data_IF_661582073798
#
_entry.id   IF_661582073798
#
_cell.length_a   1.000
_cell.length_b   1.000
_cell.length_c   1.000
_cell.angle_alpha   90.00
_cell.angle_beta   90.00
_cell.angle_gamma   90.00
#
_symmetry.space_group_name_H-M   'P 1'
#
loop_
_entity.id
_entity.type
_entity.pdbx_description
1 polymer ?
#
# COMPACT_ATOMS: atom_id res chain seq x y z
N UNK A 1 -17.59 8.37 0.28
CA UNK A 1 -17.83 9.82 1.66
C UNK A 1 -16.18 10.47 1.84
N UNK A 2 -15.21 9.35 2.71
CA UNK A 2 -14.17 10.07 2.95
C UNK A 2 -13.31 10.51 2.19
N UNK A 3 -13.18 10.30 0.81
CA UNK A 3 -12.77 11.15 -0.60
C UNK A 3 -13.33 12.45 -0.91
N UNK A 4 -14.98 11.80 -0.62
CA UNK A 4 -15.05 13.57 -0.79
C UNK A 4 -15.49 14.46 -0.15
N UNK A 5 -15.47 14.55 0.90
CA UNK A 5 -15.17 15.37 1.96
C UNK A 5 -13.62 15.78 1.85
N UNK A 6 -12.58 14.96 2.24
CA UNK A 6 -11.19 15.61 1.35
C UNK A 6 -11.13 16.14 0.18
N UNK A 7 -12.05 15.70 -0.57
CA UNK A 7 -12.00 16.60 -1.98
C UNK A 7 -12.30 17.88 -1.99
N UNK A 8 -13.68 18.14 -1.01
CA UNK A 8 -14.35 19.24 -0.75
C UNK A 8 -13.16 19.99 0.31
N UNK A 9 -12.68 19.90 1.44
CA UNK A 9 -11.56 20.57 1.76
C UNK A 9 -10.14 20.81 1.24
N UNK A 10 -9.57 19.85 0.09
CA UNK A 10 -9.18 20.49 -0.89
C UNK A 10 -9.42 22.19 -1.91
N UNK A 11 -10.77 21.88 -2.14
CA UNK A 11 -11.03 22.87 -2.93
C UNK A 11 -11.12 24.25 -2.19
N UNK A 12 -11.54 24.08 -1.28
CA UNK A 12 -11.90 25.13 0.30
C UNK A 12 -10.67 25.77 0.57
N UNK A 13 -9.75 24.88 0.71
CA UNK A 13 -8.09 25.71 1.09
C UNK A 13 -7.86 26.13 -0.47
N UNK A 14 -7.63 25.64 -1.56
CA UNK A 14 -7.65 26.51 -3.02
C UNK A 14 -7.90 27.59 -2.71
N UNK A 15 -9.13 27.50 -2.95
CA UNK A 15 -10.06 29.07 -3.35
C UNK A 15 -9.53 30.27 -2.34
N UNK A 16 -9.10 29.48 -0.91
CA UNK A 16 -8.62 30.36 0.24
C UNK A 16 -7.20 31.06 0.08
N UNK A 17 -6.49 29.63 -0.20
CA UNK A 17 -5.10 29.76 0.11
C UNK A 17 -4.64 30.66 -1.32
N UNK A 18 -4.63 30.53 -2.76
CA UNK A 18 -4.69 30.54 -4.08
C UNK A 18 -4.23 31.83 -4.16
N UNK A 19 -4.94 33.31 -3.45
CA UNK A 19 -4.58 34.92 -3.44
C UNK A 19 -3.18 34.96 -2.67
N UNK A 20 -2.88 33.86 -1.80
CA UNK A 20 -2.34 34.41 -0.74
C UNK A 20 -0.53 33.55 -1.09
N UNK A 21 -0.39 33.02 -2.20
CA UNK A 21 0.71 32.14 -2.50
C UNK A 21 1.08 32.34 -3.90
N UNK A 22 2.05 33.70 -4.09
CA UNK A 22 2.83 34.11 -4.96
C UNK A 22 4.05 33.02 -5.56
N UNK A 23 4.57 33.54 -6.79
CA UNK A 23 5.86 32.81 -7.45
C UNK A 23 6.95 32.46 -6.44
N UNK A 24 7.70 33.04 -5.57
CA UNK A 24 7.81 33.06 -4.61
C UNK A 24 7.71 31.95 -3.60
N UNK A 25 6.62 32.24 -3.06
CA UNK A 25 6.16 31.44 -1.88
C UNK A 25 6.05 29.59 -2.16
N UNK A 26 5.52 29.39 -3.37
CA UNK A 26 5.42 28.78 -4.11
C UNK A 26 6.86 27.69 -4.59
N UNK A 27 7.59 28.70 -5.26
CA UNK A 27 9.23 27.91 -5.27
C UNK A 27 9.81 27.44 -4.10
N UNK A 28 9.88 28.15 -2.75
CA UNK A 28 9.87 27.95 -1.20
C UNK A 28 8.97 26.42 -1.29
N UNK A 29 8.05 26.25 -1.29
CA UNK A 29 7.29 25.18 -1.50
C UNK A 29 7.68 24.31 -2.14
N UNK A 30 8.38 24.12 -3.23
CA UNK A 30 8.93 23.31 -3.89
C UNK A 30 10.15 22.99 -3.57
N UNK A 31 11.27 23.68 -3.15
CA UNK A 31 12.45 23.68 -2.35
C UNK A 31 12.25 22.49 -1.07
N UNK A 32 11.33 23.11 -0.53
CA UNK A 32 11.39 22.22 1.08
C UNK A 32 10.57 20.65 0.81
N UNK A 33 9.69 20.60 -0.46
CA UNK A 33 9.43 19.01 -0.98
C UNK A 33 10.76 18.20 -1.91
N UNK A 34 11.83 19.26 -1.91
CA UNK A 34 12.55 18.32 -2.95
C UNK A 34 12.87 17.01 -2.92
N UNK A 35 13.41 16.78 -2.09
CA UNK A 35 13.97 15.44 -1.40
C UNK A 35 12.35 14.09 -1.52
N UNK A 36 10.91 14.89 -1.23
CA UNK A 36 10.06 13.81 -0.81
C UNK A 36 9.11 13.82 -2.51
N UNK A 37 9.49 14.76 -3.38
CA UNK A 37 8.89 14.56 -4.79
C UNK A 37 10.09 13.75 -5.66
N UNK A 38 11.29 14.25 -5.62
CA UNK A 38 12.10 13.16 -5.89
C UNK A 38 11.68 13.21 -7.32
N UNK A 39 12.06 14.50 -7.57
CA UNK A 39 11.65 15.14 -9.45
C UNK A 39 11.78 16.00 -9.92
N UNK A 40 13.04 16.62 -10.28
CA UNK A 40 13.33 18.29 -10.09
C UNK A 40 12.47 18.71 -11.81
N UNK A 41 12.09 17.72 -12.70
CA UNK A 41 11.56 17.89 -13.68
C UNK A 41 9.94 18.40 -13.47
N UNK A 42 9.76 17.57 -12.36
CA UNK A 42 7.72 17.69 -12.30
C UNK A 42 7.76 18.92 -11.57
N UNK A 43 8.47 19.46 -10.48
CA UNK A 43 8.78 20.39 -9.56
C UNK A 43 8.88 21.44 -10.81
N UNK A 44 9.51 21.94 -11.90
CA UNK A 44 9.98 22.74 -12.37
C UNK A 44 8.57 22.91 -13.45
N UNK A 45 7.51 21.58 -13.64
CA UNK A 45 6.78 22.03 -14.17
C UNK A 45 5.29 22.42 -13.29
N UNK A 46 5.12 22.64 -11.98
CA UNK A 46 4.67 23.15 -11.14
C UNK A 46 3.94 24.40 -11.24
N UNK A 47 3.12 25.40 -11.68
CA UNK A 47 2.90 26.42 -11.92
C UNK A 47 2.36 27.03 -11.13
N UNK A 48 1.32 26.67 -10.45
CA UNK A 48 0.15 27.20 -9.56
C UNK A 48 -0.06 26.02 -8.13
N UNK A 49 -0.28 26.98 -7.13
CA UNK A 49 -0.61 25.88 -6.00
C UNK A 49 -1.47 24.77 -5.92
N UNK A 50 -2.89 24.81 -7.17
CA UNK A 50 -3.30 23.35 -7.63
C UNK A 50 -2.45 22.63 -8.19
N UNK A 51 -1.20 22.83 -8.84
CA UNK A 51 -0.33 22.06 -9.37
C UNK A 51 0.77 21.48 -8.33
N UNK A 52 0.74 21.43 -7.47
CA UNK A 52 1.89 21.78 -6.24
C UNK A 52 0.95 20.60 -5.47
N UNK A 53 -0.13 20.79 -5.02
CA UNK A 53 -0.90 20.11 -4.32
C UNK A 53 -0.81 18.61 -4.91
N UNK A 54 -1.23 18.55 -6.08
CA UNK A 54 -2.22 17.50 -7.40
C UNK A 54 -0.40 16.79 -7.75
N UNK A 55 1.15 17.38 -6.92
CA UNK A 55 2.01 16.76 -6.59
C UNK A 55 1.84 15.75 -5.86
N UNK A 56 1.83 16.65 -4.71
CA UNK A 56 2.15 16.04 -3.54
C UNK A 56 0.68 14.59 -3.19
N UNK A 57 -0.08 14.61 -3.84
CA UNK A 57 -1.03 13.66 -3.74
C UNK A 57 -0.25 12.50 -4.56
N UNK A 58 0.17 12.77 -6.17
CA UNK A 58 0.58 11.92 -6.47
C UNK A 58 2.13 11.01 -6.58
N UNK A 59 2.44 11.88 -5.20
CA UNK A 59 3.40 10.95 -4.56
C UNK A 59 3.40 10.58 -3.09
N UNK A 60 2.18 10.32 -2.81
CA UNK A 60 1.30 10.42 -1.10
C UNK A 60 2.03 10.49 -0.29
N UNK A 61 2.43 11.89 -0.55
CA UNK A 61 2.98 13.28 0.88
C UNK A 61 1.35 13.64 1.14
N UNK A 62 0.63 13.38 0.09
CA UNK A 62 -0.66 14.30 1.01
C UNK A 62 -1.38 13.16 0.73
N UNK A 63 -3.00 13.02 1.87
CA UNK A 63 -3.83 11.88 1.26
C UNK A 63 -4.93 12.34 1.95
N UNK A 64 -5.97 11.45 2.66
CA UNK A 64 -7.12 11.96 2.81
C UNK A 64 -6.88 11.74 4.68
N UNK A 65 -5.77 11.13 4.81
CA UNK A 65 -5.62 10.61 6.27
C UNK A 65 -3.90 11.76 6.79
N UNK A 66 -3.11 11.98 5.88
CA UNK A 66 -2.08 12.97 6.04
C UNK A 66 -2.67 14.41 5.39
N UNK A 67 -3.04 15.34 5.83
CA UNK A 67 -3.13 16.74 5.76
C UNK A 67 -2.02 17.53 6.67
N UNK A 68 -1.26 17.20 7.10
CA UNK A 68 -0.23 17.98 7.44
C UNK A 68 0.60 18.67 6.80
N UNK A 69 0.65 18.46 5.07
CA UNK A 69 1.62 19.45 4.42
C UNK A 69 0.31 20.73 4.04
N UNK A 70 -1.00 20.62 4.18
CA UNK A 70 -1.99 21.66 4.20
C UNK A 70 -1.93 22.91 5.53
N UNK A 71 -1.56 21.98 6.58
CA UNK A 71 -1.33 22.79 7.82
C UNK A 71 -0.14 23.67 8.02
N UNK A 72 0.78 23.09 7.03
CA UNK A 72 2.05 23.73 7.37
C UNK A 72 2.27 24.81 6.04
N UNK A 73 1.38 24.72 4.69
CA UNK A 73 0.95 25.48 3.80
C UNK A 73 0.82 27.16 4.81
N UNK A 74 -0.64 26.82 5.16
CA UNK A 74 -1.60 28.03 6.40
C UNK A 74 -0.74 28.22 7.63
N UNK A 75 0.07 27.89 8.67
CA UNK A 75 0.60 28.14 9.47
C UNK A 75 1.62 28.46 8.95
N UNK A 76 2.58 28.77 7.94
CA UNK A 76 3.57 29.19 7.52
C UNK A 76 3.79 30.55 6.66
N UNK A 77 2.47 30.37 5.60
CA UNK A 77 2.49 31.63 4.91
C UNK A 77 0.93 31.91 4.87
N UNK A 78 -0.45 31.69 5.44
CA UNK A 78 -1.29 32.19 5.12
C UNK A 78 -1.96 32.89 5.90
N UNK A 79 -1.59 32.46 7.12
CA UNK A 79 -2.09 32.87 8.70
C UNK A 79 -3.58 33.19 8.51
N UNK A 80 -4.44 32.32 8.17
CA UNK A 80 -5.77 32.23 8.06
C UNK A 80 -6.34 31.48 9.48
N UNK A 81 -7.15 32.30 10.40
CA UNK A 81 -7.70 31.23 11.20
C UNK A 81 -8.91 30.42 10.77
N UNK A 82 -10.08 31.22 10.09
CA UNK A 82 -10.73 30.76 8.98
C UNK A 82 -10.19 29.09 8.27
N UNK A 83 -9.31 29.25 7.87
CA UNK A 83 -8.65 28.15 7.15
C UNK A 83 -8.29 26.96 8.29
N UNK A 84 -7.63 27.26 9.30
CA UNK A 84 -7.07 26.39 10.42
C UNK A 84 -8.10 25.86 11.25
N UNK A 85 -9.24 26.60 11.35
CA UNK A 85 -10.51 25.93 11.44
C UNK A 85 -11.31 24.88 10.64
N UNK A 86 -11.15 24.83 9.57
CA UNK A 86 -11.72 24.03 8.28
C UNK A 86 -10.33 22.93 8.38
N UNK A 87 -9.09 23.51 8.75
CA UNK A 87 -8.61 21.68 8.85
C UNK A 87 -8.74 21.33 9.97
N UNK A 88 -8.75 21.79 11.75
CA UNK A 88 -9.31 21.31 12.81
C UNK A 88 -10.57 21.11 12.56
N UNK A 89 -11.56 21.12 11.68
CA UNK A 89 -13.12 20.28 11.74
C UNK A 89 -12.94 19.23 10.60
N UNK A 90 -12.31 18.64 9.89
CA UNK A 90 -11.30 18.20 9.36
C UNK A 90 -10.84 16.74 9.93
N UNK A 91 -9.91 16.93 10.64
CA UNK A 91 -9.28 16.23 12.07
C UNK A 91 -10.10 15.37 12.61
N UNK A 92 -10.81 16.40 13.40
CA UNK A 92 -11.83 15.95 14.54
C UNK A 92 -13.10 15.32 13.60
N UNK A 93 -13.47 15.31 12.37
CA UNK A 93 -14.35 14.87 11.53
C UNK A 93 -13.74 13.15 11.47
N UNK A 94 -11.84 12.99 10.94
CA UNK A 94 -11.50 12.32 10.57
C UNK A 94 -11.27 11.03 11.97
N UNK A 95 -11.40 11.54 13.12
CA UNK A 95 -11.18 11.04 14.40
C UNK A 95 -12.87 10.02 14.65
N UNK A 96 -13.66 10.90 14.77
CA UNK A 96 -15.00 10.46 14.43
C UNK A 96 -15.45 9.65 13.57
N UNK A 97 -14.97 9.46 12.69
CA UNK A 97 -15.37 8.73 11.23
C UNK A 97 -13.99 7.37 10.74
N UNK A 98 -12.76 6.99 11.79
CA UNK A 98 -12.03 6.62 11.91
C UNK A 98 -12.31 5.41 13.12
N UNK A 99 -13.16 4.40 12.81
CA UNK A 99 -13.61 3.73 13.99
C UNK A 99 -12.75 2.84 14.45
N UNK A 100 -10.98 2.96 15.23
CA UNK A 100 -9.80 2.42 15.71
C UNK A 100 -8.85 2.59 14.43
N UNK A 101 -8.16 3.49 14.68
CA UNK A 101 -6.60 3.56 14.86
C UNK A 101 -5.97 2.64 15.42
N UNK A 102 -6.32 0.75 15.22
CA UNK A 102 -5.62 -0.42 15.78
C UNK A 102 -5.56 0.16 17.36
N UNK A 103 -7.05 0.02 17.96
CA UNK A 103 -6.89 0.08 19.14
C UNK A 103 -6.06 -1.19 19.70
N UNK A 104 -4.83 -0.74 20.26
CA UNK A 104 -4.26 -1.89 20.50
C UNK A 104 -4.32 -2.13 21.92
N UNK A 105 -5.01 -3.54 21.84
CA UNK A 105 -5.88 -4.23 23.10
C UNK A 105 -4.61 -5.07 23.87
N UNK A 106 -3.26 -5.33 23.47
CA UNK A 106 -2.13 -5.71 24.03
C UNK A 106 -1.55 -4.08 24.61
N UNK A 107 -1.93 -3.72 24.66
CA UNK A 107 -1.72 -2.13 25.90
C UNK A 107 -2.03 -1.21 26.33
N UNK A 108 -3.25 -1.88 27.05
CA UNK A 108 -3.96 -1.78 28.01
C UNK A 108 -4.29 -2.57 29.39
N UNK A 109 -3.23 -3.52 29.16
CA UNK A 109 -2.38 -3.97 30.95
C UNK A 109 -0.58 -3.54 30.97
N UNK A 110 -0.33 -2.55 31.26
CA UNK A 110 0.33 -2.40 32.13
C UNK A 110 1.11 -1.10 32.71
N UNK A 111 -0.56 -0.49 33.62
CA UNK A 111 0.01 0.86 34.19
C UNK A 111 -0.73 1.04 35.41
N UNK A 112 -0.28 0.26 36.47
CA UNK A 112 0.04 0.56 37.74
C UNK A 112 0.10 2.28 38.18
N UNK A 113 -1.21 2.87 38.96
CA UNK A 113 -0.35 4.04 39.28
C UNK A 113 0.63 4.36 40.10
N UNK A 114 1.77 4.34 40.31
CA UNK A 114 2.44 4.71 41.30
C UNK A 114 2.31 6.21 42.13
N UNK A 115 1.94 6.14 43.44
CA UNK A 115 1.98 7.16 43.86
C UNK A 115 2.87 8.35 43.80
N UNK A 116 2.78 9.63 43.56
CA UNK A 116 3.89 10.53 43.78
C UNK A 116 3.75 10.58 45.60
N UNK A 117 5.64 10.50 45.71
CA UNK A 117 6.47 10.96 47.21
C UNK A 117 7.62 11.28 46.17
N UNK A 118 7.12 13.06 46.60
CA UNK A 118 8.29 14.22 46.54
C UNK A 118 9.70 13.58 47.69
N UNK A 119 10.28 13.88 46.62
CA UNK A 119 11.74 14.11 47.71
C UNK A 119 12.84 14.92 46.87
N UNK A 120 13.43 15.73 47.15
CA UNK A 120 14.74 17.00 46.72
C UNK A 120 16.16 16.48 47.92
N UNK A 121 17.24 16.45 46.86
CA UNK A 121 18.40 17.36 47.05
C UNK A 121 19.37 16.53 45.66
N UNK A 122 20.56 17.43 45.44
CA UNK A 122 21.51 17.02 44.96
C UNK A 122 22.53 16.05 45.69
N UNK A 123 23.54 15.27 44.77
CA UNK A 123 24.68 16.29 44.30
C UNK A 123 25.42 15.70 42.92
N UNK A 124 26.36 16.02 42.80
CA UNK A 124 27.61 16.49 41.58
C UNK A 124 28.79 16.17 42.24
N UNK A 125 29.62 14.73 40.95
CA UNK A 125 31.09 14.82 41.23
C UNK A 125 31.09 13.92 39.88
N UNK A 126 32.77 14.49 39.43
CA UNK A 126 33.23 14.32 38.30
C UNK A 126 34.62 12.61 38.72
N UNK A 127 34.65 11.22 38.62
CA UNK A 127 35.85 11.49 38.37
C UNK A 127 36.50 10.13 37.11
N UNK A 128 37.52 10.79 36.98
CA UNK A 128 37.93 9.85 35.45
C UNK A 128 38.11 8.51 35.36
N UNK A 129 38.87 7.57 34.25
CA UNK A 129 39.54 6.64 33.83
C UNK A 129 39.02 5.25 34.41
N UNK A 130 39.43 4.36 33.61
CA UNK A 130 40.18 4.13 32.38
C UNK A 130 39.84 2.23 31.52
N UNK A 131 39.61 2.54 30.41
CA UNK A 131 39.96 1.21 29.62
C UNK A 131 39.29 0.08 29.73
N UNK A 132 38.92 -1.23 28.62
CA UNK A 132 39.65 -1.79 27.67
C UNK A 132 38.81 -2.00 26.62
N UNK A 133 39.71 -1.75 25.41
CA UNK A 133 38.87 -2.21 24.38
C UNK A 133 40.14 -3.57 23.42
N UNK A 134 39.82 -4.33 23.21
CA UNK A 134 39.68 -4.81 21.62
C UNK A 134 38.50 -6.03 21.08
N UNK A 135 38.04 -5.58 19.75
CA UNK A 135 38.37 -5.40 18.73
C UNK A 135 39.01 -6.39 17.83
N UNK A 136 38.52 -6.76 16.36
CA UNK A 136 38.82 -7.60 15.49
C UNK A 136 38.98 -9.17 15.35
N UNK A 137 38.53 -9.35 14.44
CA UNK A 137 38.34 -10.48 13.40
C UNK A 137 39.04 -11.90 13.57
N UNK A 138 38.75 -12.54 12.93
CA UNK A 138 38.06 -13.74 11.75
C UNK A 138 37.96 -14.66 11.16
N UNK A 139 37.00 -15.28 10.14
CA UNK A 139 37.57 -16.38 9.54
C UNK A 139 37.00 -17.87 9.95
N UNK A 140 37.19 -18.91 9.54
CA UNK A 140 36.22 -18.91 8.00
C UNK A 140 35.52 -20.52 7.90
N UNK A 141 35.35 -20.78 6.67
CA UNK A 141 34.72 -22.10 5.76
C UNK A 141 33.35 -22.86 6.16
N UNK A 142 32.82 -23.70 5.13
CA UNK A 142 31.83 -24.28 5.28
C UNK A 142 31.86 -25.95 4.97
N UNK A 143 30.77 -26.61 5.41
CA UNK A 143 30.35 -27.92 4.85
C UNK A 143 29.46 -28.37 5.46
N UNK A 144 28.07 -28.73 4.54
CA UNK A 144 27.83 -29.58 3.71
C UNK A 144 27.47 -30.97 3.75
N UNK A 145 26.09 -31.19 4.02
CA UNK A 145 25.74 -32.70 3.98
C UNK A 145 24.18 -32.75 3.91
N UNK A 146 22.79 -32.62 2.97
CA UNK A 146 23.01 -33.49 2.42
C UNK A 146 21.48 -34.09 3.47
N UNK A 147 20.60 -34.97 3.43
CA UNK A 147 19.84 -35.12 1.98
C UNK A 147 18.16 -35.71 2.34
N UNK A 148 17.45 -35.48 1.24
CA UNK A 148 15.98 -35.91 1.35
C UNK A 148 15.26 -35.80 2.32
N UNK A 149 13.80 -35.82 2.44
CA UNK A 149 12.78 -35.97 1.34
C UNK A 149 11.91 -38.02 2.05
N UNK A 150 10.21 -37.67 1.81
CA UNK A 150 9.39 -38.86 1.65
C UNK A 150 8.40 -37.73 1.77
N UNK A 151 7.24 -38.59 0.42
CA UNK A 151 6.02 -37.78 0.31
C UNK A 151 5.10 -39.78 0.14
N UNK A 152 3.86 -39.46 0.81
CA UNK A 152 2.82 -40.37 0.05
C UNK A 152 2.87 -41.75 1.64
N UNK A 153 2.18 -42.48 1.51
CA UNK A 153 0.37 -42.43 1.74
C UNK A 153 -0.29 -43.01 2.48
N UNK A 154 -1.37 -43.44 2.60
CA UNK A 154 -2.27 -44.31 1.27
C UNK A 154 -4.10 -43.96 1.97
N UNK A 155 -5.01 -44.76 2.68
CA UNK A 155 -6.22 -44.98 2.65
C UNK A 155 -6.66 -46.00 3.61
N UNK A 156 -7.68 -47.11 3.79
CA UNK A 156 -9.18 -46.51 3.60
C UNK A 156 -10.14 -47.19 4.45
N UNK A 157 -11.41 -46.39 4.96
CA UNK A 157 -12.69 -46.89 5.04
C UNK A 157 -12.53 -47.83 6.39
N UNK A 158 -13.63 -48.01 7.72
CA UNK A 158 -15.43 -48.23 6.94
C UNK A 158 -16.21 -48.27 8.25
N UNK A 159 -17.03 -47.34 8.62
CA UNK A 159 -18.29 -47.64 9.12
C UNK A 159 -18.26 -48.50 10.52
N UNK A 160 -19.41 -47.16 11.42
CA UNK A 160 -20.58 -47.87 12.44
C UNK A 160 -20.92 -46.77 12.71
N UNK A 161 -23.05 -46.49 13.15
CA UNK A 161 -23.55 -45.48 13.91
C UNK A 161 -24.58 -46.34 15.05
N UNK A 162 -25.64 -45.66 15.70
CA UNK A 162 -25.79 -44.32 15.77
C UNK A 162 -26.30 -43.67 17.16
N UNK A 163 -26.68 -42.24 16.99
CA UNK A 163 -27.67 -41.81 18.47
C UNK A 163 -26.80 -41.68 19.46
N UNK A 164 -27.00 -40.21 20.01
CA UNK A 164 -27.70 -39.75 20.25
C UNK A 164 -27.73 -37.55 19.80
N UNK A 165 -28.64 -37.00 19.67
CA UNK A 165 -28.83 -35.54 19.24
C UNK A 165 -27.98 -34.78 20.38
N UNK A 166 -27.38 -33.52 20.18
CA UNK A 166 -27.65 -32.22 20.52
C UNK A 166 -26.58 -31.27 20.09
N UNK A 167 -27.57 -30.25 19.25
CA UNK A 167 -27.06 -28.64 19.18
C UNK A 167 -26.02 -28.44 18.85
N UNK A 168 -25.52 -28.54 17.14
CA UNK A 168 -24.20 -27.76 16.49
C UNK A 168 -24.56 -27.42 15.14
N UNK A 169 -25.80 -27.37 14.59
CA UNK A 169 -26.13 -26.72 13.51
C UNK A 169 -25.68 -24.98 13.44
N UNK A 170 -24.33 -24.77 13.27
CA UNK A 170 -24.39 -22.96 12.96
C UNK A 170 -22.79 -23.18 12.50
N UNK A 171 -21.84 -23.53 12.82
CA UNK A 171 -20.00 -23.65 12.58
C UNK A 171 -19.44 -23.98 11.62
N UNK A 172 -20.82 -24.82 10.78
CA UNK A 172 -19.97 -25.31 9.10
C UNK A 172 -20.32 -24.48 7.94
N UNK A 173 -20.52 -23.00 8.06
CA UNK A 173 -21.00 -22.70 6.89
C UNK A 173 -20.18 -21.69 6.45
N UNK A 174 -18.98 -20.88 7.01
CA UNK A 174 -18.04 -19.87 6.89
C UNK A 174 -16.86 -20.12 6.02
N UNK A 175 -16.15 -21.30 6.50
CA UNK A 175 -15.17 -21.58 5.83
C UNK A 175 -15.60 -22.34 4.60
N UNK A 176 -16.52 -22.73 4.14
CA UNK A 176 -16.98 -23.51 2.71
C UNK A 176 -17.57 -21.94 1.94
N UNK A 177 -18.03 -21.15 2.49
CA UNK A 177 -18.33 -19.49 1.55
C UNK A 177 -17.05 -18.76 1.63
N UNK A 178 -15.70 -19.01 2.64
CA UNK A 178 -14.45 -18.54 2.05
C UNK A 178 -13.63 -19.25 0.83
N UNK A 179 -13.92 -20.67 1.18
CA UNK A 179 -13.10 -21.22 0.10
C UNK A 179 -13.79 -21.31 -1.35
N UNK A 180 -15.39 -21.57 -1.67
CA UNK A 180 -15.85 -21.02 -2.32
C UNK A 180 -15.35 -19.31 -2.77
N UNK A 181 -15.65 -18.38 -1.90
CA UNK A 181 -15.33 -17.21 -2.70
C UNK A 181 -13.90 -16.77 -3.31
N UNK A 182 -12.99 -17.61 -2.42
CA UNK A 182 -11.26 -17.94 -2.88
C UNK A 182 -11.24 -18.69 -4.31
N UNK A 183 -11.75 -19.67 -4.62
CA UNK A 183 -11.91 -20.43 -6.07
C UNK A 183 -12.58 -19.77 -6.76
N UNK A 184 -13.90 -19.15 -6.63
CA UNK A 184 -14.69 -18.13 -7.66
C UNK A 184 -13.70 -16.83 -8.00
N UNK A 185 -12.52 -16.42 -7.05
CA UNK A 185 -11.53 -15.24 -7.37
C UNK A 185 -10.84 -15.60 -8.26
N UNK A 186 -10.11 -16.88 -7.90
CA UNK A 186 -8.91 -17.38 -8.95
C UNK A 186 -9.69 -17.58 -10.54
N UNK A 187 -10.53 -18.35 -10.30
CA UNK A 187 -11.06 -18.62 -11.82
C UNK A 187 -11.74 -17.14 -12.55
N UNK A 188 -11.69 -16.29 -11.82
CA UNK A 188 -11.63 -14.73 -12.50
C UNK A 188 -10.02 -14.34 -13.24
N UNK A 189 -9.39 -14.64 -11.52
CA UNK A 189 -8.03 -13.95 -11.97
C UNK A 189 -7.27 -14.49 -13.27
N UNK A 190 -7.61 -16.19 -13.18
CA UNK A 190 -7.29 -16.90 -14.39
C UNK A 190 -7.73 -16.47 -15.70
N UNK A 191 -9.30 -16.11 -15.69
CA UNK A 191 -10.25 -15.51 -17.00
C UNK A 191 -9.31 -14.92 -17.45
N UNK A 192 -9.13 -13.70 -16.68
CA UNK A 192 -8.38 -12.03 -17.06
C UNK A 192 -7.22 -12.13 -17.96
N UNK A 193 -6.56 -13.43 -16.76
CA UNK A 193 -4.94 -13.36 -17.34
C UNK A 193 -4.59 -14.09 -19.18
N UNK A 194 -5.53 -15.11 -18.82
CA UNK A 194 -5.96 -15.44 -20.22
C UNK A 194 -6.01 -14.50 -21.40
N UNK A 195 -7.22 -13.68 -21.17
CA UNK A 195 -7.62 -12.77 -22.39
C UNK A 195 -6.47 -11.49 -22.22
N UNK A 196 -5.81 -11.28 -21.32
CA UNK A 196 -4.67 -10.09 -21.41
C UNK A 196 -3.65 -11.14 -22.23
N UNK A 197 -3.42 -11.88 -21.50
CA UNK A 197 -2.35 -13.02 -22.82
C UNK A 197 -2.07 -12.89 -23.97
N UNK A 198 -3.72 -13.38 -24.88
CA UNK A 198 -3.64 -12.92 -26.29
C UNK A 198 -3.54 -11.64 -27.09
N UNK A 199 -3.50 -10.54 -26.10
CA UNK A 199 -4.26 -9.17 -26.68
C UNK A 199 -3.20 -8.36 -26.72
N UNK A 200 -2.13 -8.62 -25.03
CA UNK A 200 -1.29 -7.66 -25.01
C UNK A 200 -0.13 -7.43 -25.52
N UNK A 201 0.36 -8.44 -26.53
CA UNK A 201 1.27 -8.75 -27.74
C UNK A 201 2.15 -7.39 -27.06
N UNK A 202 3.36 -6.77 -27.63
CA UNK A 202 4.24 -6.02 -27.66
C UNK A 202 4.29 -4.99 -26.51
N UNK A 203 3.52 -4.39 -26.48
CA UNK A 203 2.94 -3.47 -25.58
C UNK A 203 3.27 -4.49 -23.81
N UNK A 204 3.86 -5.34 -23.83
CA UNK A 204 3.74 -6.15 -22.48
C UNK A 204 4.85 -5.02 -21.48
N UNK A 205 6.29 -5.10 -21.95
CA UNK A 205 7.19 -4.53 -21.16
C UNK A 205 6.64 -3.12 -20.44
N UNK A 206 5.83 -2.39 -21.18
CA UNK A 206 5.21 -0.66 -21.16
C UNK A 206 4.19 -1.08 -19.97
N UNK A 207 3.37 -2.46 -20.05
CA UNK A 207 2.36 -2.36 -18.67
C UNK A 207 2.76 -3.58 -17.96
N UNK A 208 3.85 -4.10 -17.84
CA UNK A 208 5.14 -4.53 -16.61
C UNK A 208 5.41 -2.96 -15.81
N UNK A 209 6.55 -2.71 -16.76
CA UNK A 209 6.67 -1.44 -15.41
C UNK A 209 5.64 -0.45 -15.12
N UNK A 210 3.94 -0.42 -15.37
CA UNK A 210 3.65 0.18 -14.74
C UNK A 210 2.25 -0.63 -14.02
N UNK A 211 2.39 -2.04 -13.83
CA UNK A 211 2.19 -3.31 -12.90
C UNK A 211 3.02 -2.89 -11.35
N UNK A 212 4.74 -2.20 -11.62
CA UNK A 212 5.44 -2.30 -10.89
C UNK A 212 6.48 -3.23 -10.67
N UNK A 213 6.38 -4.48 -11.56
CA UNK A 213 7.65 -5.18 -11.75
C UNK A 213 8.47 -4.87 -12.27
N UNK A 214 9.47 -5.61 -11.67
CA UNK A 214 11.14 -4.87 -11.64
C UNK A 214 11.48 -5.06 -12.93
N UNK A 215 12.41 -3.75 -13.56
CA UNK A 215 13.32 -4.45 -14.99
C UNK A 215 14.19 -5.64 -15.14
N UNK A 216 14.97 -6.34 -13.76
CA UNK A 216 14.96 -7.30 -13.81
C UNK A 216 14.31 -8.72 -13.70
N UNK A 217 13.00 -8.48 -13.51
CA UNK A 217 11.82 -9.99 -13.40
C UNK A 217 11.51 -9.60 -14.67
N UNK A 218 11.76 -8.04 -15.84
CA UNK A 218 11.13 -8.15 -16.97
C UNK A 218 12.36 -8.65 -17.95
N UNK A 219 13.67 -8.26 -17.81
CA UNK A 219 14.55 -9.51 -18.84
C UNK A 219 14.86 -10.65 -18.39
N UNK A 220 14.72 -10.86 -17.07
CA UNK A 220 14.84 -12.19 -16.43
C UNK A 220 13.27 -12.94 -17.03
N UNK A 221 12.10 -12.34 -17.56
CA UNK A 221 11.29 -13.18 -18.03
C UNK A 221 11.25 -13.33 -19.66
N UNK A 222 11.88 -12.16 -20.36
CA UNK A 222 12.53 -12.00 -21.67
C UNK A 222 13.24 -12.92 -22.15
N UNK A 223 14.09 -13.30 -20.88
CA UNK A 223 15.34 -14.28 -21.69
C UNK A 223 14.90 -15.65 -20.94
N UNK A 224 13.75 -15.80 -20.64
CA UNK A 224 13.53 -16.81 -19.69
C UNK A 224 12.52 -17.86 -21.35
N UNK A 225 11.60 -16.95 -21.90
CA UNK A 225 10.92 -17.26 -23.21
C UNK A 225 11.22 -16.35 -24.04
N UNK A 226 12.05 -16.65 -25.15
CA UNK A 226 12.64 -15.18 -25.90
C UNK A 226 11.84 -15.26 -26.83
N UNK A 227 11.20 -16.33 -27.43
CA UNK A 227 10.30 -16.47 -28.72
C UNK A 227 8.84 -16.80 -28.45
N UNK A 228 8.70 -16.57 -26.91
CA UNK A 228 7.00 -17.19 -27.04
C UNK A 228 6.78 -15.39 -26.18
N UNK A 229 6.45 -14.66 -26.92
CA UNK A 229 5.81 -13.41 -26.44
C UNK A 229 4.25 -13.46 -25.42
N UNK A 230 3.47 -14.97 -25.78
CA UNK A 230 2.21 -15.18 -24.85
C UNK A 230 2.43 -15.60 -23.40
N UNK A 231 4.09 -16.44 -23.35
CA UNK A 231 4.21 -17.17 -21.69
C UNK A 231 4.92 -16.08 -21.61
N UNK A 232 6.03 -14.95 -22.27
CA UNK A 232 6.32 -13.60 -21.60
C UNK A 232 5.38 -12.71 -21.22
N UNK A 233 4.16 -12.30 -21.69
CA UNK A 233 2.54 -12.06 -20.77
C UNK A 233 2.32 -12.46 -19.29
N UNK A 234 2.19 -13.53 -19.95
CA UNK A 234 1.32 -14.58 -18.80
C UNK A 234 2.21 -15.04 -17.60
N UNK A 235 3.55 -15.35 -17.49
CA UNK A 235 4.42 -15.10 -16.33
C UNK A 235 4.66 -13.81 -15.22
N UNK A 236 4.43 -12.70 -16.47
CA UNK A 236 4.61 -11.18 -15.89
C UNK A 236 3.04 -11.26 -15.24
N UNK A 237 2.12 -11.26 -15.35
CA UNK A 237 0.96 -11.51 -14.81
C UNK A 237 1.00 -12.47 -13.64
N UNK A 238 1.26 -13.62 -13.72
CA UNK A 238 1.36 -14.25 -12.55
C UNK A 238 2.46 -13.80 -11.37
N UNK A 239 3.32 -13.14 -11.58
CA UNK A 239 4.75 -12.47 -10.82
C UNK A 239 3.24 -11.62 -10.05
N UNK A 240 2.75 -10.29 -10.87
CA UNK A 240 2.18 -9.40 -10.42
C UNK A 240 1.08 -9.80 -9.55
N UNK A 241 0.62 -11.12 -9.67
CA UNK A 241 -0.96 -11.48 -9.21
C UNK A 241 0.08 -11.95 -7.83
N UNK A 242 0.80 -12.80 -7.59
CA UNK A 242 1.46 -13.04 -6.17
C UNK A 242 1.86 -12.22 -5.80
N UNK A 243 2.50 -11.16 -6.05
CA UNK A 243 2.69 -9.68 -5.50
C UNK A 243 1.77 -8.62 -5.19
N UNK A 244 0.62 -8.99 -5.22
CA UNK A 244 -0.26 -8.02 -5.40
C UNK A 244 -1.54 -8.17 -4.44
N UNK A 245 -2.17 -7.36 -3.32
CA UNK A 245 -2.96 -7.36 -2.25
C UNK A 245 -4.50 -7.67 -3.33
N UNK A 246 -5.29 -8.83 -2.68
CA UNK A 246 -6.24 -9.69 -3.47
C UNK A 246 -7.56 -8.50 -3.91
N UNK A 247 -7.83 -7.22 -3.16
CA UNK A 247 -8.67 -6.53 -3.44
C UNK A 247 -8.31 -5.36 -4.54
N UNK A 248 -6.87 -4.93 -4.84
CA UNK A 248 -6.46 -4.10 -5.85
C UNK A 248 -5.66 -4.68 -6.88
N UNK A 249 -5.56 -5.97 -7.15
CA UNK A 249 -5.04 -6.54 -8.27
C UNK A 249 -5.82 -5.70 -9.64
N UNK A 250 -7.26 -6.11 -9.77
CA UNK A 250 -7.92 -5.50 -10.52
C UNK A 250 -7.58 -4.30 -11.49
N UNK A 251 -7.99 -2.85 -10.01
CA UNK A 251 -7.89 -1.55 -10.21
C UNK A 251 -6.25 -1.27 -10.87
N UNK A 252 -5.07 -1.89 -10.03
CA UNK A 252 -4.15 -1.54 -10.40
C UNK A 252 -3.55 -2.18 -12.42
N UNK A 253 -4.08 -3.43 -12.43
CA UNK A 253 -4.05 -3.58 -13.61
C UNK A 253 -4.98 -2.91 -14.78
N UNK A 254 -6.38 -2.34 -14.68
CA UNK A 254 -6.75 -1.45 -15.27
C UNK A 254 -6.23 -0.18 -15.70
N UNK A 255 -5.39 0.12 -14.58
CA UNK A 255 -4.66 1.27 -14.44
C UNK A 255 -3.51 1.23 -15.28
N UNK A 256 -2.76 0.12 -15.21
CA UNK A 256 -1.51 -0.10 -16.29
C UNK A 256 -1.87 -0.11 -17.14
N UNK A 257 -3.01 -1.08 -17.77
CA UNK A 257 -3.16 -0.89 -19.09
C UNK A 257 -3.57 -0.09 -19.85
N UNK A 258 -4.07 1.07 -18.77
CA UNK A 258 -4.86 2.22 -19.58
C UNK A 258 -3.48 3.51 -19.37
N UNK A 259 -2.08 3.51 -18.56
CA UNK A 259 -0.82 4.05 -18.88
C UNK A 259 -0.46 3.64 -19.84
N UNK A 260 -0.49 1.83 -20.28
CA UNK A 260 0.14 1.56 -21.30
C UNK A 260 -0.38 1.53 -22.63
N UNK A 261 -1.33 2.38 -22.57
CA UNK A 261 -2.74 3.21 -23.70
C UNK A 261 -3.39 2.12 -24.19
N UNK A 262 -2.57 0.60 -23.72
CA UNK A 262 -4.37 -0.49 -24.15
C UNK A 262 -5.54 -0.39 -23.64
N UNK A 263 -6.30 0.53 -24.25
CA UNK A 263 -7.77 1.03 -23.95
C UNK A 263 -8.55 0.08 -24.38
N UNK A 264 -8.31 -0.69 -25.67
CA UNK A 264 -9.21 -1.45 -25.61
C UNK A 264 -8.89 -3.05 -25.11
N UNK A 265 -7.79 -3.60 -24.06
CA UNK A 265 -7.95 -4.17 -22.94
C UNK A 265 -8.33 -3.96 -21.99
N UNK A 266 -8.17 -2.77 -21.63
CA UNK A 266 -8.63 -1.97 -20.25
C UNK A 266 -10.37 -2.12 -20.03
N UNK A 267 -11.34 -1.75 -21.49
CA UNK A 267 -12.29 -1.97 -21.30
C UNK A 267 -12.75 -3.41 -21.27
N UNK A 268 -11.96 -4.42 -22.14
CA UNK A 268 -12.19 -6.03 -21.76
C UNK A 268 -12.01 -6.47 -20.66
N UNK A 269 -11.18 -6.13 -19.96
CA UNK A 269 -10.87 -6.41 -18.20
C UNK A 269 -12.03 -6.03 -17.70
N UNK A 270 -12.43 -4.72 -17.83
CA UNK A 270 -13.36 -4.16 -17.06
C UNK A 270 -15.16 -4.98 -16.92
N UNK A 271 -15.33 -5.10 -18.37
CA UNK A 271 -16.52 -6.05 -18.74
C UNK A 271 -16.24 -7.54 -17.82
N UNK A 272 -14.93 -8.17 -18.07
CA UNK A 272 -15.00 -9.23 -17.71
C UNK A 272 -14.96 -9.29 -16.04
N UNK A 273 -14.81 -8.50 -15.37
CA UNK A 273 -15.09 -7.77 -14.12
C UNK A 273 -16.42 -7.87 -13.48
N UNK A 274 -16.96 -7.08 -14.45
CA UNK A 274 -18.17 -6.68 -13.99
C UNK A 274 -19.43 -7.71 -14.32
N UNK A 275 -18.97 -8.71 -15.62
CA UNK A 275 -20.16 -9.83 -16.02
C UNK A 275 -19.77 -10.86 -14.61
N UNK A 276 -18.74 -10.81 -13.69
CA UNK A 276 -18.68 -11.92 -12.82
C UNK A 276 -19.42 -11.14 -11.32
N UNK A 277 -19.16 -9.94 -10.92
CA UNK A 277 -19.78 -9.16 -10.16
C UNK A 277 -21.42 -9.20 -9.86
N UNK A 278 -21.94 -9.77 -11.18
CA UNK A 278 -23.41 -9.76 -11.04
C UNK A 278 -23.97 -11.58 -11.73
N UNK A 279 -23.22 -12.24 -11.01
CA UNK A 279 -23.39 -13.96 -10.91
C UNK A 279 -22.67 -14.19 -9.47
#
# INVERSE_FOLDING_TARGET
KMFEKYTLLCQDFLSTAEPFIDSNILNQLKCNYVHEIDSKRKLSQTKDLKMFIRLLEKRDIMSYSNIQPLWYISKRYIHKPDLESKLQDYESWLEAVSPLSLCNIYQSEDRVPLIETSDSQREQRLENTAVLVPSLASESICSEYACNSMLSQLLIENSTKPFSNSSQTLYCNSEQKEQYNLDKRRKLQEAVMLQVKDRLGRSWRDVARHLGVTECEIDATQSKYPYDLKEQIYEILKIYILQSDTEQWAINLIRALEKGRRRDIKELVEELILKNSNI
#
